data_IF_913177817501
#
_entry.id   IF_913177817501
#
_cell.length_a   1.000
_cell.length_b   1.000
_cell.length_c   1.000
_cell.angle_alpha   90.00
_cell.angle_beta   90.00
_cell.angle_gamma   90.00
#
_symmetry.space_group_name_H-M   'P 1'
#
loop_
_entity.id
_entity.type
_entity.pdbx_description
1 polymer ?
#
# COMPACT_ATOMS: atom_id res chain seq x y z
N UNK A 1 -19.20 14.65 -8.44
CA UNK A 1 -17.94 14.54 -7.44
C UNK A 1 -17.06 13.76 -8.40
N UNK A 2 -15.82 14.84 -8.30
CA UNK A 2 -14.93 14.36 -9.41
C UNK A 2 -13.49 13.22 -8.90
N UNK A 3 -12.25 13.08 -9.59
CA UNK A 3 -11.79 11.69 -9.42
C UNK A 3 -10.79 11.92 -8.41
N UNK A 4 -10.40 13.40 -7.84
CA UNK A 4 -9.42 13.66 -6.92
C UNK A 4 -10.26 13.89 -5.26
N UNK A 5 -11.35 14.56 -5.47
CA UNK A 5 -12.33 13.97 -4.22
C UNK A 5 -12.75 12.54 -4.32
N UNK A 6 -12.80 11.68 -5.44
CA UNK A 6 -13.28 10.91 -4.76
C UNK A 6 -11.75 9.93 -4.31
N UNK A 7 -10.40 9.67 -4.43
CA UNK A 7 -9.63 9.49 -3.97
C UNK A 7 -9.40 9.77 -2.46
N UNK A 8 -9.55 11.48 -2.33
CA UNK A 8 -9.36 12.12 -1.28
C UNK A 8 -10.15 11.74 -0.02
N UNK A 9 -11.28 11.31 -0.60
CA UNK A 9 -12.47 11.15 0.76
C UNK A 9 -12.43 9.45 0.75
N UNK A 10 -12.24 8.66 -0.27
CA UNK A 10 -12.31 7.79 -0.41
C UNK A 10 -13.51 7.35 -0.79
N UNK A 11 -14.21 7.41 -1.66
CA UNK A 11 -15.65 7.50 -2.23
C UNK A 11 -16.13 6.20 -2.49
N UNK A 12 -16.58 5.28 -2.26
CA UNK A 12 -17.08 3.35 -2.48
C UNK A 12 -17.91 4.22 -3.99
N UNK A 13 -18.79 4.79 -3.99
CA UNK A 13 -20.07 4.84 -4.97
C UNK A 13 -19.51 5.57 -6.36
N UNK A 14 -18.04 6.36 -5.99
CA UNK A 14 -17.21 6.54 -7.30
C UNK A 14 -17.03 5.42 -8.10
N UNK A 15 -16.18 4.67 -7.49
CA UNK A 15 -15.57 3.63 -7.56
C UNK A 15 -16.25 2.30 -8.06
N UNK A 16 -17.85 2.35 -7.19
CA UNK A 16 -18.80 1.31 -7.49
C UNK A 16 -19.37 1.78 -9.43
N UNK A 17 -19.35 2.93 -9.81
CA UNK A 17 -19.60 3.83 -10.67
C UNK A 17 -19.05 3.02 -11.83
N UNK A 18 -17.98 3.80 -11.76
CA UNK A 18 -16.51 3.33 -12.46
C UNK A 18 -16.14 1.66 -12.98
N UNK A 19 -15.84 0.97 -12.02
CA UNK A 19 -16.03 -0.49 -11.80
C UNK A 19 -17.00 -1.04 -13.20
N UNK A 20 -18.32 -0.57 -12.79
CA UNK A 20 -19.56 -1.18 -13.49
C UNK A 20 -19.17 -0.30 -14.67
N UNK A 21 -18.69 0.66 -15.05
CA UNK A 21 -18.69 1.08 -16.76
C UNK A 21 -17.63 0.80 -17.47
N UNK A 22 -16.53 0.11 -16.83
CA UNK A 22 -15.04 -1.01 -16.91
C UNK A 22 -15.07 -1.93 -17.10
N UNK A 23 -15.86 -3.00 -16.62
CA UNK A 23 -16.22 -4.10 -16.47
C UNK A 23 -14.89 -4.68 -16.34
N UNK A 24 -14.77 -6.13 -15.66
CA UNK A 24 -14.04 -6.69 -14.87
C UNK A 24 -12.72 -7.00 -15.87
N UNK A 25 -12.52 -7.41 -17.23
CA UNK A 25 -11.39 -7.76 -18.02
C UNK A 25 -10.87 -6.45 -18.35
N UNK A 26 -11.61 -4.83 -18.32
CA UNK A 26 -11.17 -4.42 -18.63
C UNK A 26 -10.09 -3.59 -17.22
N UNK A 27 -10.57 -3.89 -16.23
CA UNK A 27 -9.83 -3.42 -14.57
C UNK A 27 -8.44 -4.80 -14.48
N UNK A 28 -8.90 -5.73 -14.94
CA UNK A 28 -7.70 -7.05 -15.32
C UNK A 28 -6.37 -6.48 -15.86
N UNK A 29 -7.13 -6.42 -17.22
CA UNK A 29 -5.96 -5.67 -17.64
C UNK A 29 -5.26 -4.54 -17.83
N UNK A 30 -6.13 -3.88 -17.18
CA UNK A 30 -5.38 -2.48 -16.74
C UNK A 30 -4.46 -2.63 -15.45
N UNK A 31 -4.65 -3.16 -14.52
CA UNK A 31 -4.13 -3.80 -13.36
C UNK A 31 -2.99 -4.77 -13.44
N UNK A 32 -2.90 -5.34 -14.33
CA UNK A 32 -2.27 -6.93 -14.31
C UNK A 32 -0.78 -6.49 -14.95
N UNK A 33 -0.23 -5.35 -15.52
CA UNK A 33 0.91 -4.70 -15.80
C UNK A 33 1.55 -4.28 -14.21
N UNK A 34 0.54 -3.89 -13.32
CA UNK A 34 1.13 -2.95 -12.01
C UNK A 34 1.81 -4.44 -11.41
N UNK A 35 1.63 -6.00 -11.42
CA UNK A 35 2.26 -6.50 -10.81
C UNK A 35 1.06 -7.24 -9.80
N UNK A 36 0.02 -6.94 -9.91
CA UNK A 36 -0.90 -7.86 -9.31
C UNK A 36 -1.31 -9.10 -10.13
N UNK A 37 -1.82 -9.70 -8.94
CA UNK A 37 -2.15 -11.07 -9.68
C UNK A 37 -0.84 -12.37 -10.05
N UNK A 38 0.17 -11.65 -9.75
CA UNK A 38 1.97 -12.19 -10.60
C UNK A 38 2.75 -11.82 -9.63
N UNK A 39 3.74 -12.90 -9.25
CA UNK A 39 5.36 -12.36 -8.56
C UNK A 39 6.03 -11.48 -9.17
N UNK A 40 6.40 -10.76 -8.94
CA UNK A 40 6.79 -9.26 -8.80
C UNK A 40 7.70 -9.95 -9.10
N UNK A 41 8.75 -10.75 -8.65
CA UNK A 41 10.58 -10.73 -9.35
C UNK A 41 11.54 -10.51 -7.89
N UNK A 42 11.02 -10.37 -7.19
CA UNK A 42 11.74 -10.06 -6.31
C UNK A 42 12.94 -11.24 -5.54
N UNK A 43 14.40 -10.68 -5.61
CA UNK A 43 15.24 -12.00 -5.09
C UNK A 43 15.38 -12.40 -3.69
N UNK A 44 13.98 -12.64 -3.25
CA UNK A 44 13.75 -13.54 -1.94
C UNK A 44 12.96 -14.62 -2.09
N UNK A 45 13.16 -15.91 -1.74
CA UNK A 45 12.48 -16.85 -1.72
C UNK A 45 10.76 -16.97 -0.48
N UNK A 46 10.00 -17.63 -1.35
CA UNK A 46 8.84 -17.53 -0.49
C UNK A 46 7.50 -16.38 -1.48
N UNK A 47 7.42 -15.96 -2.47
CA UNK A 47 7.04 -15.22 -3.03
C UNK A 47 5.57 -15.72 -3.66
N UNK A 48 4.62 -14.96 -3.18
CA UNK A 48 2.66 -15.61 -3.50
C UNK A 48 2.56 -14.58 -4.29
N UNK A 49 1.69 -15.36 -5.09
CA UNK A 49 1.14 -14.18 -6.56
C UNK A 49 0.21 -13.32 -6.19
N UNK A 50 -1.02 -14.03 -5.40
CA UNK A 50 -1.79 -13.55 -4.64
C UNK A 50 -2.92 -13.39 -5.65
N UNK A 51 -4.22 -12.77 -5.84
CA UNK A 51 -5.64 -13.26 -7.19
C UNK A 51 -5.75 -11.84 -7.83
N UNK A 52 -5.46 -11.50 -8.93
CA UNK A 52 -6.40 -10.27 -9.61
C UNK A 52 -7.20 -11.15 -10.47
N UNK A 53 -8.28 -11.03 -10.50
CA UNK A 53 -9.52 -11.86 -10.91
C UNK A 53 -10.34 -11.31 -12.27
N UNK A 54 -10.48 -12.16 -13.18
CA UNK A 54 -11.28 -12.15 -13.95
C UNK A 54 -11.97 -12.79 -14.28
N UNK A 55 -12.70 -12.87 -15.74
CA UNK A 55 -14.07 -14.36 -16.16
C UNK A 55 -13.18 -15.33 -16.43
N UNK A 56 -11.91 -15.41 -17.05
CA UNK A 56 -11.00 -16.29 -17.33
C UNK A 56 -10.63 -17.15 -16.07
N UNK A 57 -10.35 -16.09 -15.12
CA UNK A 57 -9.62 -16.37 -14.22
C UNK A 57 -10.48 -17.59 -13.55
N UNK A 58 -12.38 -16.84 -13.01
CA UNK A 58 -13.31 -17.46 -12.60
C UNK A 58 -13.75 -18.59 -12.65
N UNK A 59 -13.66 -18.53 -14.72
CA UNK A 59 -13.92 -20.00 -15.24
C UNK A 59 -13.37 -21.52 -14.85
N UNK A 60 -11.62 -21.10 -14.75
CA UNK A 60 -10.72 -21.74 -14.51
C UNK A 60 -10.73 -22.11 -13.03
N UNK A 61 -10.99 -21.03 -12.55
CA UNK A 61 -10.68 -21.72 -10.65
C UNK A 61 -12.11 -22.18 -9.92
N UNK A 62 -13.74 -21.79 -10.85
CA UNK A 62 -14.26 -23.10 -9.79
C UNK A 62 -14.91 -24.10 -10.95
N UNK A 63 -15.08 -25.54 -10.17
CA UNK A 63 -15.86 -26.65 -10.57
C UNK A 63 -17.12 -26.55 -11.30
N UNK A 64 -18.04 -26.12 -10.28
CA UNK A 64 -19.44 -25.72 -10.53
C UNK A 64 -20.00 -24.61 -11.96
N UNK A 65 -20.49 -25.17 -13.00
CA UNK A 65 -20.75 -24.25 -14.31
C UNK A 65 -21.92 -22.62 -13.50
N UNK A 66 -22.14 -22.74 -12.50
CA UNK A 66 -22.93 -21.71 -11.94
C UNK A 66 -22.06 -21.13 -11.27
N UNK A 67 -21.17 -21.26 -10.90
CA UNK A 67 -19.87 -20.70 -10.28
C UNK A 67 -18.63 -19.79 -10.87
N UNK A 68 -18.45 -20.66 -12.68
CA UNK A 68 -17.96 -20.17 -13.20
C UNK A 68 -18.07 -18.90 -14.25
N UNK A 69 -19.41 -18.57 -13.90
CA UNK A 69 -20.15 -17.44 -14.65
C UNK A 69 -19.71 -16.04 -13.82
N UNK A 70 -19.68 -15.22 -14.66
CA UNK A 70 -19.06 -13.54 -13.67
C UNK A 70 -20.58 -12.99 -13.62
N UNK A 71 -20.74 -12.61 -12.23
CA UNK A 71 -21.94 -12.09 -12.36
C UNK A 71 -21.63 -10.11 -11.91
N UNK A 72 -22.04 -9.84 -12.61
CA UNK A 72 -22.14 -7.72 -12.68
C UNK A 72 -22.26 -7.18 -11.24
N UNK A 73 -22.25 -7.95 -10.26
CA UNK A 73 -22.55 -7.52 -8.97
C UNK A 73 -21.40 -7.58 -8.37
N UNK A 74 -19.94 -8.62 -8.87
CA UNK A 74 -19.34 -8.97 -8.41
C UNK A 74 -17.82 -7.82 -8.87
N UNK A 75 -18.22 -7.50 -10.43
CA UNK A 75 -16.92 -6.57 -10.32
C UNK A 75 -17.55 -5.27 -9.40
N UNK A 76 -18.63 -4.33 -8.93
CA UNK A 76 -18.44 -3.58 -8.08
C UNK A 76 -17.82 -3.55 -7.24
N UNK A 77 -18.07 -4.75 -5.78
CA UNK A 77 -16.51 -4.97 -4.91
C UNK A 77 -15.43 -4.71 -5.28
N UNK A 78 -14.88 -5.28 -6.69
CA UNK A 78 -13.53 -5.01 -6.73
C UNK A 78 -12.97 -3.75 -7.42
N UNK A 79 -14.01 -2.80 -7.65
CA UNK A 79 -13.30 -1.16 -8.06
C UNK A 79 -12.85 -0.83 -6.41
N UNK A 80 -13.55 -1.31 -5.49
CA UNK A 80 -13.13 -0.60 -4.23
C UNK A 80 -11.94 -1.43 -3.41
N UNK A 81 -11.12 -2.38 -4.33
CA UNK A 81 -10.06 -3.21 -3.76
C UNK A 81 -10.87 -4.65 -3.01
N UNK A 82 -12.37 -5.37 -2.96
CA UNK A 82 -12.78 -5.95 -2.27
C UNK A 82 -12.93 -7.26 -3.25
N UNK A 83 -13.82 -8.11 -2.59
CA UNK A 83 -13.97 -9.80 -3.27
C UNK A 83 -13.07 -10.47 -3.60
N UNK A 84 -12.77 -10.76 -4.56
CA UNK A 84 -11.94 -11.97 -5.42
C UNK A 84 -10.52 -11.16 -4.78
N UNK A 85 -10.09 -9.79 -5.18
CA UNK A 85 -8.86 -9.18 -4.94
C UNK A 85 -8.57 -9.90 -3.72
N UNK A 86 -7.17 -10.28 -4.15
CA UNK A 86 -6.36 -10.62 -2.89
C UNK A 86 -4.69 -10.68 -3.89
N UNK A 87 -3.86 -8.85 -2.52
CA UNK A 87 -2.68 -8.65 -3.21
C UNK A 87 -1.40 -8.90 -1.93
N UNK A 88 -0.60 -8.94 -2.28
CA UNK A 88 0.32 -9.04 -1.03
C UNK A 88 0.79 -7.66 -1.08
N UNK A 89 1.21 -6.93 0.45
CA UNK A 89 1.91 -5.58 0.15
C UNK A 89 2.91 -5.31 -0.16
N UNK A 90 3.92 -6.60 -1.02
CA UNK A 90 4.73 -5.91 -1.05
C UNK A 90 4.02 -5.75 -3.57
N UNK A 91 3.15 -6.24 -3.39
CA UNK A 91 2.25 -5.53 -4.66
C UNK A 91 2.10 -4.33 -4.47
N UNK A 92 1.31 -4.25 -3.70
CA UNK A 92 0.61 -2.88 -3.19
C UNK A 92 2.05 -1.73 -3.50
N UNK A 93 2.96 -1.87 -2.60
CA UNK A 93 4.12 -0.73 -2.70
C UNK A 93 4.82 -1.04 -3.82
N UNK A 94 5.19 -2.30 -4.67
CA UNK A 94 5.78 -2.42 -6.24
C UNK A 94 4.50 -1.33 -7.35
N UNK A 95 3.10 -1.23 -7.08
CA UNK A 95 2.04 -0.67 -7.80
C UNK A 95 2.29 0.64 -7.71
N UNK A 96 2.55 1.02 -6.33
CA UNK A 96 2.26 2.71 -6.07
C UNK A 96 3.86 2.61 -6.56
N UNK A 97 4.82 2.27 -6.34
CA UNK A 97 6.49 2.96 -6.60
C UNK A 97 5.85 2.79 -8.02
N UNK A 98 5.46 2.13 -8.95
CA UNK A 98 5.47 2.15 -10.62
C UNK A 98 4.38 3.42 -11.10
N UNK A 99 3.74 3.99 -10.05
CA UNK A 99 2.54 5.06 -10.18
C UNK A 99 3.11 6.63 -10.00
N UNK A 100 3.95 6.29 -8.71
CA UNK A 100 4.64 7.60 -8.48
C UNK A 100 5.46 7.87 -9.25
N UNK A 101 6.38 7.21 -9.88
CA UNK A 101 7.46 6.97 -11.22
C UNK A 101 7.14 6.96 -12.52
N UNK A 102 5.66 7.92 -12.11
CA UNK A 102 5.29 7.53 -13.78
C UNK A 102 5.12 6.91 -14.69
N UNK A 103 4.49 5.63 -14.58
CA UNK A 103 4.69 4.13 -14.83
C UNK A 103 5.93 3.47 -15.55
N UNK A 104 6.81 4.33 -14.58
CA UNK A 104 8.00 3.28 -15.51
C UNK A 104 8.31 2.50 -13.50
N UNK A 105 8.14 1.06 -14.40
CA UNK A 105 8.25 -0.56 -13.31
C UNK A 105 9.19 -0.66 -13.32
N UNK A 106 10.22 -0.86 -11.81
CA UNK A 106 11.21 -1.71 -11.47
C UNK A 106 11.14 -2.74 -10.42
N UNK A 107 11.29 -3.86 -11.03
CA UNK A 107 11.35 -5.17 -10.45
C UNK A 107 12.37 -4.67 -9.14
N UNK A 108 11.20 -5.36 -8.20
CA UNK A 108 11.61 -4.80 -6.42
C UNK A 108 13.00 -6.06 -6.31
N UNK A 109 14.21 -5.49 -5.39
CA UNK A 109 14.83 -5.91 -4.95
C UNK A 109 15.60 -5.51 -3.73
N UNK A 110 16.78 -6.83 -2.60
CA UNK A 110 16.83 -6.17 -1.65
C UNK A 110 18.86 -6.44 -1.96
N UNK A 111 19.12 -6.94 -2.78
CA UNK A 111 20.43 -7.26 -2.67
C UNK A 111 21.17 -6.23 -3.26
N UNK A 112 21.92 -5.61 -3.05
CA UNK A 112 22.44 -4.11 -3.28
C UNK A 112 24.17 -4.88 -4.37
N UNK A 113 25.01 -5.11 -3.82
CA UNK A 113 26.43 -5.52 -3.86
C UNK A 113 26.68 -7.13 -3.40
N UNK A 114 27.60 -8.02 -4.01
CA UNK A 114 27.92 -9.12 -3.74
C UNK A 114 29.30 -8.87 -3.61
N UNK A 115 29.86 -9.34 -2.31
CA UNK A 115 30.93 -8.72 -1.68
C UNK A 115 32.06 -10.36 -2.00
N UNK A 116 32.89 -10.32 -2.56
CA UNK A 116 33.65 -11.32 -2.38
C UNK A 116 34.26 -11.92 -1.26
N UNK A 117 34.21 -12.96 -0.78
CA UNK A 117 34.59 -13.19 0.85
C UNK A 117 35.76 -13.13 1.53
N UNK A 118 36.78 -13.68 -0.12
CA UNK A 118 38.53 -14.10 0.25
C UNK A 118 38.87 -12.52 -0.25
N UNK A 119 38.93 -11.67 -1.31
CA UNK A 119 39.07 -10.53 -2.17
C UNK A 119 38.66 -9.51 -1.25
N UNK A 120 37.45 -9.24 -0.81
CA UNK A 120 36.39 -8.61 -0.23
C UNK A 120 36.42 -7.68 -1.56
N UNK A 121 36.21 -8.04 -3.28
CA UNK A 121 35.92 -6.89 -4.09
C UNK A 121 34.16 -6.90 -4.12
N UNK A 122 33.57 -5.81 -4.41
CA UNK A 122 32.21 -5.42 -4.14
C UNK A 122 31.60 -5.32 -5.39
N UNK A 123 30.85 -5.84 -5.93
CA UNK A 123 30.24 -5.80 -7.37
C UNK A 123 29.17 -5.51 -7.37
N UNK A 124 28.57 -4.76 -8.16
CA UNK A 124 27.26 -4.27 -8.12
C UNK A 124 26.11 -5.65 -8.50
N UNK A 125 25.11 -5.38 -7.99
CA UNK A 125 23.76 -6.57 -8.71
C UNK A 125 23.14 -6.01 -9.51
N UNK A 126 23.31 -6.69 -11.12
CA UNK A 126 22.69 -5.79 -12.16
C UNK A 126 21.19 -6.25 -11.99
N UNK A 127 20.77 -5.49 -12.51
CA UNK A 127 19.28 -5.50 -12.64
C UNK A 127 18.86 -5.37 -13.86
N UNK A 128 17.06 -6.22 -13.99
CA UNK A 128 16.61 -5.77 -15.32
C UNK A 128 16.27 -4.86 -15.81
N UNK A 129 16.17 -4.23 -16.72
CA UNK A 129 15.69 -2.48 -17.24
C UNK A 129 14.74 -2.52 -16.73
N UNK A 130 14.21 -0.97 -16.56
CA UNK A 130 12.78 -0.85 -16.04
C UNK A 130 11.74 -1.04 -16.98
N UNK A 131 10.65 -1.25 -17.28
CA UNK A 131 9.28 -1.25 -18.06
C UNK A 131 8.64 0.03 -18.01
N UNK A 132 8.13 0.58 -19.50
CA UNK A 132 7.71 1.66 -19.32
C UNK A 132 6.34 0.87 -19.66
N UNK A 133 5.02 1.81 -18.39
CA UNK A 133 3.58 0.96 -19.15
C UNK A 133 2.93 1.79 -19.61
N UNK A 134 3.90 2.98 -20.28
CA UNK A 134 2.79 4.04 -21.29
C UNK A 134 1.82 5.13 -20.76
N UNK A 135 1.97 5.26 -18.97
CA UNK A 135 0.38 6.10 -18.73
C UNK A 135 1.07 7.65 -19.47
N UNK A 136 -0.31 7.99 -19.61
CA UNK A 136 -0.52 9.73 -19.71
C UNK A 136 0.06 9.93 -19.03
N UNK A 137 0.56 11.25 -18.59
CA UNK A 137 1.46 11.90 -17.34
C UNK A 137 0.02 12.81 -16.67
N UNK A 138 -0.90 13.18 -17.49
CA UNK A 138 -2.32 14.37 -17.19
C UNK A 138 -3.10 12.98 -16.18
N UNK A 139 -2.90 11.55 -16.48
CA UNK A 139 -4.15 10.59 -15.69
C UNK A 139 -3.10 10.89 -14.07
N UNK A 140 -2.15 10.43 -14.35
CA UNK A 140 -0.79 9.54 -13.38
C UNK A 140 -1.26 11.38 -11.80
N UNK A 141 -0.77 12.51 -13.03
CA UNK A 141 -0.85 13.86 -12.10
C UNK A 141 -2.35 14.06 -11.57
N UNK A 142 -3.56 13.92 -11.94
CA UNK A 142 -4.61 13.55 -11.53
C UNK A 142 -4.78 12.88 -10.28
N UNK A 143 -4.50 11.39 -10.12
CA UNK A 143 -4.39 10.35 -9.00
C UNK A 143 -3.39 11.11 -7.89
N UNK A 144 -2.04 11.57 -8.40
CA UNK A 144 -0.83 11.86 -7.23
C UNK A 144 -1.76 13.23 -6.62
N UNK A 145 -2.67 14.14 -7.09
CA UNK A 145 -3.38 15.13 -6.60
C UNK A 145 -4.23 15.04 -5.68
N UNK A 146 -4.61 13.51 -5.90
CA UNK A 146 -5.80 13.13 -5.49
C UNK A 146 -5.44 12.85 -3.71
N UNK A 147 -4.48 11.74 -4.38
CA UNK A 147 -3.92 11.07 -2.70
C UNK A 147 -2.99 12.29 -1.92
N UNK A 148 -2.28 13.25 -2.47
CA UNK A 148 -2.09 14.49 -1.62
C UNK A 148 -3.62 15.01 -1.31
N UNK A 149 -4.19 15.01 -1.54
CA UNK A 149 -5.70 15.74 -1.42
C UNK A 149 -6.00 14.37 0.16
N UNK A 150 -6.09 13.39 0.36
CA UNK A 150 -5.94 12.36 1.18
C UNK A 150 -5.31 13.07 2.60
N UNK A 151 -4.02 13.58 2.59
CA UNK A 151 -3.29 14.40 3.53
C UNK A 151 -3.89 15.50 4.11
N UNK A 152 -3.92 16.54 3.21
CA UNK A 152 -4.31 17.93 3.26
C UNK A 152 -5.64 17.91 3.48
N UNK A 153 -6.17 17.28 3.33
CA UNK A 153 -7.97 17.74 3.48
C UNK A 153 -8.72 16.23 3.62
N UNK A 154 -8.32 15.26 3.69
CA UNK A 154 -8.73 13.87 3.56
C UNK A 154 -8.88 13.20 4.54
N UNK A 155 -9.10 11.94 4.19
CA UNK A 155 -9.02 10.61 5.45
C UNK A 155 -7.55 10.39 6.28
N UNK A 156 -6.48 10.97 5.38
CA UNK A 156 -4.92 10.76 6.32
C UNK A 156 -4.63 12.61 7.12
N UNK A 157 -5.68 13.53 7.27
CA UNK A 157 -5.57 14.58 7.21
C UNK A 157 -4.84 14.19 8.60
N UNK A 158 -5.80 13.89 9.79
CA UNK A 158 -5.39 13.74 11.59
C UNK A 158 -4.01 13.45 11.43
N UNK A 159 -3.26 12.89 10.49
CA UNK A 159 -1.87 12.39 10.85
C UNK A 159 -0.52 13.10 10.27
N UNK A 160 -1.38 13.03 8.87
CA UNK A 160 0.04 13.85 8.61
C UNK A 160 -0.18 15.36 8.26
N UNK A 161 -1.22 16.33 8.67
CA UNK A 161 -1.44 17.55 8.67
C UNK A 161 -0.73 17.98 9.22
N UNK A 162 0.37 17.87 10.33
CA UNK A 162 1.48 18.40 11.02
C UNK A 162 2.82 18.24 10.47
N UNK A 163 3.06 17.50 9.25
CA UNK A 163 4.16 17.13 8.18
C UNK A 163 4.56 18.18 7.71
N UNK A 164 5.84 18.32 8.15
CA UNK A 164 7.28 19.53 7.24
C UNK A 164 7.46 19.35 5.81
N UNK A 165 6.89 17.32 5.32
CA UNK A 165 7.21 17.72 4.06
C UNK A 165 5.77 17.91 3.25
N UNK A 166 5.24 17.46 2.02
CA UNK A 166 4.09 17.15 1.48
C UNK A 166 4.14 15.41 0.81
N UNK A 167 3.42 14.62 1.35
CA UNK A 167 3.22 13.32 1.11
C UNK A 167 1.81 12.95 0.37
N UNK A 168 1.94 12.32 -0.74
CA UNK A 168 0.99 11.41 -1.27
C UNK A 168 0.33 10.07 -0.53
N UNK A 169 -0.83 9.66 -0.24
CA UNK A 169 -1.11 8.54 0.70
C UNK A 169 -2.75 8.55 0.18
N UNK A 170 -2.84 7.21 0.78
CA UNK A 170 -4.06 6.82 0.00
C UNK A 170 -4.39 5.56 1.48
N UNK A 171 -5.51 5.50 2.63
CA UNK A 171 -5.87 4.31 3.59
C UNK A 171 -6.54 3.29 2.85
N UNK A 172 -7.13 1.99 3.27
CA UNK A 172 -7.94 1.27 3.43
C UNK A 172 -8.16 0.24 4.53
N UNK A 173 -9.24 -0.42 4.24
CA UNK A 173 -9.63 -1.27 4.95
C UNK A 173 -10.18 -3.18 4.57
N UNK A 174 -9.17 -3.54 4.89
CA UNK A 174 -9.07 -5.02 4.07
C UNK A 174 -10.29 -6.17 5.43
N UNK A 175 -10.92 -6.69 5.07
CA UNK A 175 -12.05 -7.10 5.39
C UNK A 175 -11.20 -8.58 6.15
N UNK A 176 -10.89 -8.88 7.66
CA UNK A 176 -10.65 -10.17 7.83
C UNK A 176 -11.58 -11.36 8.03
N UNK A 177 -12.93 -10.68 8.16
CA UNK A 177 -14.63 -12.07 8.36
C UNK A 177 -15.39 -11.62 7.42
N UNK A 178 -15.95 -12.07 7.33
CA UNK A 178 -17.10 -12.21 6.68
C UNK A 178 -18.55 -11.75 7.55
N UNK A 179 -18.76 -10.95 7.93
CA UNK A 179 -20.24 -10.18 8.59
C UNK A 179 -21.33 -10.67 7.39
N UNK A 180 -22.06 -11.81 8.60
CA UNK A 180 -23.73 -12.23 7.98
C UNK A 180 -23.93 -10.82 7.54
N UNK A 181 -25.45 -11.03 6.64
CA UNK A 181 -26.02 -10.18 5.69
C UNK A 181 -27.23 -9.27 6.71
N UNK A 182 -27.35 -10.01 7.98
CA UNK A 182 -28.44 -9.05 8.94
C UNK A 182 -27.59 -8.26 10.08
N UNK A 183 -26.04 -8.25 10.25
CA UNK A 183 -25.77 -7.81 11.55
C UNK A 183 -24.43 -6.57 10.99
N UNK A 184 -25.08 -5.26 11.66
CA UNK A 184 -24.32 -4.04 11.48
C UNK A 184 -22.66 -4.75 12.03
N UNK A 185 -21.92 -3.70 11.17
CA UNK A 185 -20.43 -3.88 11.54
C UNK A 185 -20.12 -3.77 13.08
N UNK A 186 -19.91 -3.89 13.87
CA UNK A 186 -18.96 -2.82 15.01
C UNK A 186 -18.02 -3.38 16.04
N UNK A 187 -16.96 -3.17 15.42
CA UNK A 187 -15.77 -3.55 16.16
C UNK A 187 -15.52 -3.49 17.51
N UNK A 188 -16.42 -2.87 18.11
CA UNK A 188 -16.02 -3.05 19.58
C UNK A 188 -16.77 -4.36 20.15
N UNK A 189 -17.87 -4.93 19.46
CA UNK A 189 -18.32 -6.25 19.60
C UNK A 189 -17.47 -7.74 18.84
N UNK A 190 -16.98 -7.54 17.89
CA UNK A 190 -15.79 -8.46 17.52
C UNK A 190 -14.49 -8.58 18.16
N UNK A 191 -14.09 -10.32 18.28
CA UNK A 191 -13.16 -10.56 18.50
C UNK A 191 -11.88 -10.30 18.10
N UNK A 192 -10.77 -9.76 18.58
CA UNK A 192 -9.55 -8.96 17.99
C UNK A 192 -9.44 -9.50 16.51
N UNK A 193 -9.26 -10.69 16.13
CA UNK A 193 -8.94 -11.34 15.06
C UNK A 193 -9.77 -11.29 13.96
N UNK A 194 -11.56 -10.96 14.03
CA UNK A 194 -12.04 -10.64 13.63
C UNK A 194 -12.32 -9.11 13.27
N UNK A 195 -11.63 -8.85 13.31
CA UNK A 195 -11.47 -6.46 12.96
C UNK A 195 -10.71 -6.97 11.66
N UNK A 196 -11.18 -5.81 10.81
CA UNK A 196 -10.68 -5.13 9.69
C UNK A 196 -8.79 -5.18 10.02
N UNK A 197 -8.10 -5.82 8.70
CA UNK A 197 -7.22 -4.47 8.80
C UNK A 197 -6.87 -3.82 8.48
N UNK A 198 -6.05 -2.74 9.03
CA UNK A 198 -5.70 -1.35 9.05
C UNK A 198 -4.54 -1.55 8.11
N UNK A 199 -4.57 -0.85 6.21
CA UNK A 199 -3.92 -0.47 5.52
C UNK A 199 -3.91 0.99 5.19
N UNK A 200 -2.22 1.08 4.66
CA UNK A 200 -2.09 2.22 3.99
C UNK A 200 -0.83 2.53 3.60
N UNK A 201 -0.97 3.00 2.01
CA UNK A 201 -0.14 3.49 0.99
C UNK A 201 0.55 4.91 1.21
N UNK A 202 1.53 4.83 1.05
CA UNK A 202 2.46 6.24 1.21
C UNK A 202 3.43 6.76 0.15
N UNK A 203 3.66 7.77 -0.45
CA UNK A 203 4.91 8.16 -0.91
C UNK A 203 5.32 9.54 -0.42
N UNK A 204 6.72 9.86 -0.35
CA UNK A 204 7.09 11.08 -0.63
C UNK A 204 8.47 11.56 -0.86
N UNK A 205 8.92 12.55 -0.73
CA UNK A 205 8.17 14.07 -1.10
C UNK A 205 7.03 13.66 -2.04
N UNK A 206 6.21 14.59 -2.54
CA UNK A 206 4.66 14.67 -3.59
C UNK A 206 5.17 14.49 -4.79
N UNK A 207 6.39 16.27 -4.72
CA UNK A 207 6.85 16.86 -5.94
C UNK A 207 7.94 16.08 -6.32
N UNK A 208 8.65 15.16 -5.76
CA UNK A 208 9.87 14.33 -6.32
C UNK A 208 9.96 12.75 -5.35
N UNK A 209 9.03 12.03 -5.71
CA UNK A 209 8.84 10.97 -4.53
C UNK A 209 10.69 10.39 -4.53
N UNK A 210 10.52 9.94 -3.23
CA UNK A 210 12.19 9.32 -2.97
C UNK A 210 11.71 7.87 -2.31
N UNK A 211 10.29 7.78 -2.04
CA UNK A 211 9.80 6.41 -1.04
C UNK A 211 8.58 6.15 -1.42
N UNK A 212 8.13 4.79 -1.55
CA UNK A 212 6.98 4.24 -1.08
C UNK A 212 6.73 3.17 -0.32
N UNK A 213 5.62 3.40 0.55
CA UNK A 213 5.27 2.26 1.67
C UNK A 213 4.10 1.85 1.50
N UNK A 214 4.07 0.60 1.64
CA UNK A 214 2.82 -0.03 1.89
C UNK A 214 2.91 -1.00 2.99
N UNK A 215 2.26 -0.47 4.51
CA UNK A 215 2.03 -0.60 5.64
C UNK A 215 0.59 -1.69 5.93
N UNK A 216 0.42 -2.89 6.38
CA UNK A 216 -0.67 -3.22 6.91
C UNK A 216 -0.54 -3.76 8.43
N UNK A 217 -1.58 -3.34 9.34
CA UNK A 217 -2.02 -3.90 10.74
C UNK A 217 -2.42 -5.00 10.76
N UNK A 218 -2.56 -5.99 10.71
CA UNK A 218 -3.76 -6.69 11.12
C UNK A 218 -4.44 -6.62 12.28
N UNK A 219 -5.79 -6.62 11.88
CA UNK A 219 -6.91 -6.49 13.19
C UNK A 219 -6.99 -5.26 13.79
N UNK A 220 -6.51 -3.99 13.19
CA UNK A 220 -6.07 -2.69 13.94
C UNK A 220 -7.26 -1.95 13.21
N UNK A 221 -8.43 -2.82 12.82
CA UNK A 221 -9.22 -1.47 12.00
C UNK A 221 -9.46 -0.93 10.92
N UNK A 222 -9.36 0.53 10.51
CA UNK A 222 -9.73 1.44 9.79
C UNK A 222 -8.22 1.81 9.94
N UNK A 223 -7.89 2.09 8.10
CA UNK A 223 -6.34 2.36 7.65
C UNK A 223 -5.77 3.52 8.16
N UNK A 224 -6.32 4.38 8.65
CA UNK A 224 -6.07 5.74 9.41
C UNK A 224 -5.88 5.35 11.24
N UNK A 225 -6.53 4.33 11.35
CA UNK A 225 -5.72 4.96 12.53
C UNK A 225 -4.78 3.73 13.10
N UNK A 226 -3.86 2.75 12.38
CA UNK A 226 -2.87 2.47 13.03
C UNK A 226 -1.79 1.97 12.35
N UNK A 227 -1.95 2.16 10.64
CA UNK A 227 -0.97 1.79 9.67
C UNK A 227 -0.70 3.05 8.89
N UNK A 228 -1.69 4.32 9.20
CA UNK A 228 -0.76 5.33 8.58
C UNK A 228 -0.85 6.17 9.24
N UNK A 229 -0.50 6.23 10.84
CA UNK A 229 0.32 6.78 11.94
C UNK A 229 1.82 6.05 11.65
N UNK A 230 1.94 5.01 11.52
CA UNK A 230 3.00 3.92 11.36
C UNK A 230 4.41 4.40 10.06
N UNK A 231 3.23 4.66 8.99
CA UNK A 231 3.40 5.38 7.71
C UNK A 231 4.09 6.52 7.94
N UNK A 232 3.28 7.22 8.44
CA UNK A 232 3.97 8.96 8.93
C UNK A 232 5.78 8.88 9.39
N UNK A 233 5.81 7.74 10.74
CA UNK A 233 6.94 8.00 11.46
C UNK A 233 8.04 7.25 9.99
N UNK A 234 7.47 6.57 9.68
CA UNK A 234 8.75 5.99 8.52
C UNK A 234 9.11 6.93 7.27
N UNK A 235 8.02 7.78 7.02
CA UNK A 235 8.52 8.85 6.15
C UNK A 235 8.54 10.59 6.86
N UNK A 236 8.78 10.20 8.37
CA UNK A 236 9.49 11.31 9.23
C UNK A 236 11.25 10.95 9.51
N UNK A 237 11.33 9.63 9.70
CA UNK A 237 13.03 9.18 9.45
C UNK A 237 13.38 9.28 7.79
N UNK A 238 13.10 8.80 7.05
CA UNK A 238 13.12 8.65 5.61
C UNK A 238 13.44 10.21 5.49
N UNK A 239 12.84 10.90 5.46
CA UNK A 239 13.17 12.32 4.52
C UNK A 239 13.13 13.68 5.35
N UNK A 240 13.25 13.47 6.63
CA UNK A 240 13.61 14.90 7.51
C UNK A 240 14.53 14.12 8.22
N UNK A 241 14.64 13.00 8.66
CA UNK A 241 15.57 12.52 9.84
C UNK A 241 15.15 12.62 11.03
N UNK A 242 13.48 12.35 11.49
CA UNK A 242 13.15 12.47 12.57
C UNK A 242 12.67 11.09 12.90
N UNK A 243 13.40 10.74 14.27
CA UNK A 243 12.82 9.83 15.01
C UNK A 243 11.60 9.81 16.18
N UNK A 244 10.89 8.94 16.41
CA UNK A 244 10.15 9.48 17.69
C UNK A 244 9.78 9.52 18.69
N UNK A 245 9.49 10.08 19.53
CA UNK A 245 9.84 10.71 20.71
C UNK A 245 9.42 9.24 21.50
N UNK A 246 10.26 8.88 23.03
CA UNK A 246 9.94 8.14 23.98
C UNK A 246 8.00 7.95 23.92
N UNK A 247 7.34 8.97 24.23
CA UNK A 247 6.48 8.62 24.23
C UNK A 247 5.19 8.47 23.30
N UNK A 248 5.76 9.02 21.80
CA UNK A 248 5.37 8.42 20.81
C UNK A 248 5.61 7.16 20.59
N UNK A 249 6.59 6.47 20.72
CA UNK A 249 7.08 4.97 20.56
C UNK A 249 6.07 3.77 21.54
N UNK A 250 6.00 4.82 22.96
CA UNK A 250 4.94 4.00 24.01
C UNK A 250 3.42 4.14 23.32
N UNK A 251 3.08 5.01 22.64
CA UNK A 251 1.64 5.68 21.97
C UNK A 251 1.39 4.64 21.10
N UNK A 252 2.58 4.14 20.35
CA UNK A 252 2.18 3.30 18.88
C UNK A 252 2.10 1.94 19.53
N UNK A 253 2.90 1.26 20.43
CA UNK A 253 2.65 0.07 21.16
C UNK A 253 1.14 -0.31 21.45
N UNK A 254 0.73 0.63 22.32
CA UNK A 254 -0.70 0.34 22.87
C UNK A 254 -1.68 0.52 21.59
N UNK A 255 -1.55 0.76 20.64
CA UNK A 255 -2.40 0.89 19.51
C UNK A 255 -2.96 2.18 19.19
N UNK A 256 -2.71 3.59 20.17
CA UNK A 256 -3.18 4.93 20.60
C UNK A 256 -2.57 5.69 19.42
N UNK A 257 -1.92 5.34 18.29
CA UNK A 257 -0.98 6.13 17.69
C UNK A 257 -2.21 7.25 16.82
N UNK A 258 -1.81 8.43 16.58
CA UNK A 258 -2.19 9.57 15.94
C UNK A 258 -1.26 10.00 15.30
N UNK A 259 -1.16 11.39 14.99
CA UNK A 259 0.41 12.54 14.86
C UNK A 259 1.13 12.01 15.40
N UNK A 260 2.76 12.44 15.46
CA UNK A 260 3.25 12.24 16.04
C UNK A 260 3.23 13.06 17.31
N UNK A 261 3.76 12.87 18.61
CA UNK A 261 3.47 13.43 19.91
C UNK A 261 5.36 13.82 20.35
N UNK A 262 5.37 14.24 21.36
CA UNK A 262 6.69 14.96 21.73
C UNK A 262 7.32 15.68 21.41
N UNK A 263 8.22 15.88 21.56
CA UNK A 263 9.54 16.42 20.61
C UNK A 263 10.61 15.23 20.11
N UNK A 264 10.64 15.28 18.56
CA UNK A 264 11.11 14.08 18.05
C UNK A 264 12.63 13.99 18.20
N UNK A 265 13.51 13.04 18.36
CA UNK A 265 14.78 12.92 18.29
C UNK A 265 15.09 13.11 16.70
N UNK A 266 16.73 13.25 16.48
CA UNK A 266 16.93 12.91 15.59
C UNK A 266 17.80 11.75 15.50
N UNK A 267 17.79 11.31 13.83
CA UNK A 267 18.19 9.83 13.75
C UNK A 267 19.55 9.25 13.81
N UNK A 268 20.52 10.82 13.57
CA UNK A 268 22.12 10.77 13.99
C UNK A 268 22.45 10.50 15.72
N UNK A 269 21.40 10.75 16.32
CA UNK A 269 21.79 11.10 17.35
C UNK A 269 21.14 9.27 18.20
N UNK A 270 20.42 8.17 17.23
CA UNK A 270 20.33 7.00 18.12
C UNK A 270 20.83 6.26 17.05
N UNK A 271 21.59 5.33 18.75
CA UNK A 271 22.46 3.96 17.81
C UNK A 271 20.87 2.89 17.42
N UNK A 272 21.00 2.94 16.43
CA UNK A 272 20.18 1.72 16.07
C UNK A 272 20.77 0.68 15.62
N UNK A 273 22.00 0.38 15.36
CA UNK A 273 22.74 -0.68 15.72
C UNK A 273 24.51 -0.12 15.64
N UNK A 274 25.05 -0.53 16.60
CA UNK A 274 26.71 -0.21 16.36
C UNK A 274 27.02 -0.70 15.18
N UNK A 275 27.97 -0.71 14.19
CA UNK A 275 28.10 -1.51 13.09
C UNK A 275 29.44 -2.10 13.67
N UNK A 276 29.26 -2.52 14.56
CA UNK A 276 30.74 -3.15 15.24
C UNK A 276 30.52 -4.47 16.29
N UNK A 277 29.25 -5.16 16.43
CA UNK A 277 29.17 -6.82 16.83
C UNK A 277 27.97 -7.23 15.78
N UNK A 278 28.94 -8.44 15.06
CA UNK A 278 29.49 -9.23 14.88
C UNK A 278 29.87 -9.44 14.05
N UNK A 279 31.07 -9.52 13.11
CA UNK A 279 32.19 -10.52 12.83
C UNK A 279 33.12 -11.50 14.08
N UNK A 280 33.05 -12.68 14.17
CA UNK A 280 32.68 -13.61 13.31
C UNK A 280 31.69 -14.56 13.31
#
# INVERSE_FOLDING_TARGET
>A
MDLARAIQHSSNVYFYTLANEMGVDAIHDFMKPLGFGQITGIDLPGEVRGVLPSKEWKRKTYKRAAQQQWFAGETISLGIGQGYNNFTILQLSHALATLVNNGMSFTPHVGKELIDSVTGTRTAIVQPAPVNLGFKQSNVDAVKRGMVGVVTGGTGRGVFGSASYLSGGKTGTAQAVSVGQKEKYNAARLAEYQRDHSLYIAYGPAEAPRIAVAVIVENAGFGAAAAAPIARRILDYWLVGNYPSEADIAAVRQGKAGAPIGTPRRVEDISVLSDDETAP
#
